data_IF_781712494917
#
_entry.id   IF_781712494917
#
_cell.length_a   1.000
_cell.length_b   1.000
_cell.length_c   1.000
_cell.angle_alpha   90.00
_cell.angle_beta   90.00
_cell.angle_gamma   90.00
#
_symmetry.space_group_name_H-M   'P 1'
#
loop_
_entity.id
_entity.type
_entity.pdbx_description
1 polymer ?
#
# COMPACT_ATOMS: atom_id res chain seq x y z
N UNK A 1 18.46 53.80 37.88
CA UNK A 1 17.03 52.99 36.94
C UNK A 1 17.56 52.37 35.96
N UNK A 2 18.93 52.40 35.60
CA UNK A 2 19.46 52.03 33.88
C UNK A 2 19.68 50.62 34.06
N UNK A 3 19.68 50.08 35.12
CA UNK A 3 20.08 48.14 35.50
C UNK A 3 19.04 47.44 34.77
N UNK A 4 17.84 47.96 35.78
CA UNK A 4 16.54 47.52 35.37
C UNK A 4 15.82 47.40 33.57
N UNK A 5 16.34 48.25 33.12
CA UNK A 5 15.47 47.64 31.37
C UNK A 5 16.23 46.80 31.58
N UNK A 6 17.76 46.96 31.11
CA UNK A 6 19.21 46.57 30.45
C UNK A 6 18.33 45.05 30.93
N UNK A 7 18.05 44.50 31.96
CA UNK A 7 17.82 43.39 32.45
C UNK A 7 16.31 42.50 31.84
N UNK A 8 15.53 43.31 31.69
CA UNK A 8 14.12 43.41 30.85
C UNK A 8 14.43 43.34 29.13
N UNK A 9 15.34 43.90 28.79
CA UNK A 9 15.82 43.86 27.25
C UNK A 9 16.43 42.59 27.19
N UNK A 10 17.54 42.07 27.92
CA UNK A 10 17.70 40.29 27.88
C UNK A 10 16.88 39.59 27.52
N UNK A 11 16.05 39.83 28.74
CA UNK A 11 14.73 38.73 29.39
C UNK A 11 14.21 38.64 28.27
N UNK A 12 13.82 39.61 27.27
CA UNK A 12 12.68 40.18 25.99
C UNK A 12 13.62 39.09 24.88
N UNK A 13 14.51 39.44 24.73
CA UNK A 13 15.53 38.72 23.70
C UNK A 13 15.81 37.37 23.88
N UNK A 14 16.24 36.73 25.30
CA UNK A 14 15.93 35.41 25.51
C UNK A 14 14.64 34.45 25.92
N UNK A 15 13.50 35.75 25.90
CA UNK A 15 12.17 35.01 25.50
C UNK A 15 11.98 34.87 23.58
N UNK A 16 12.68 35.90 23.12
CA UNK A 16 12.17 35.93 21.60
C UNK A 16 13.17 34.66 20.95
N UNK A 17 14.64 34.29 21.21
CA UNK A 17 15.34 33.15 20.85
C UNK A 17 14.79 31.82 21.19
N UNK A 18 14.09 31.46 22.40
CA UNK A 18 13.78 30.44 22.79
C UNK A 18 12.32 29.96 21.96
N UNK A 19 11.58 31.11 21.67
CA UNK A 19 10.32 31.24 20.94
C UNK A 19 10.73 30.30 19.49
N UNK A 20 11.59 30.98 19.37
CA UNK A 20 12.45 30.83 18.03
C UNK A 20 12.39 29.79 17.29
N UNK A 21 13.28 29.11 18.21
CA UNK A 21 13.81 27.88 18.68
C UNK A 21 12.74 26.91 18.90
N UNK A 22 11.44 27.07 19.78
CA UNK A 22 10.61 26.13 19.46
C UNK A 22 9.46 26.33 18.54
N UNK A 23 9.21 27.03 17.52
CA UNK A 23 8.91 27.37 16.62
C UNK A 23 9.68 26.16 15.53
N UNK A 24 10.99 26.54 15.41
CA UNK A 24 11.54 25.91 14.37
C UNK A 24 11.47 23.96 14.89
N UNK A 25 11.58 23.41 16.10
CA UNK A 25 10.96 22.44 16.48
C UNK A 25 9.68 22.19 16.28
N UNK A 26 8.78 22.92 16.46
CA UNK A 26 7.17 22.05 15.93
C UNK A 26 7.78 21.96 14.83
N UNK A 27 7.97 23.10 13.68
CA UNK A 27 8.46 22.86 11.95
C UNK A 27 9.16 21.70 11.70
N UNK A 28 9.75 21.52 12.59
CA UNK A 28 10.69 19.92 11.94
C UNK A 28 9.71 18.82 12.79
N UNK A 29 9.13 18.56 14.00
CA UNK A 29 8.51 17.74 14.39
C UNK A 29 7.02 17.52 13.09
N UNK A 30 6.49 18.82 13.14
CA UNK A 30 5.74 18.54 11.58
C UNK A 30 5.73 17.72 10.66
N UNK A 31 6.82 18.15 9.50
CA UNK A 31 7.89 17.31 8.56
C UNK A 31 8.19 16.05 9.05
N UNK A 32 8.79 15.93 10.47
CA UNK A 32 8.82 14.28 10.58
C UNK A 32 7.64 13.49 10.39
N UNK A 33 6.50 14.06 10.93
CA UNK A 33 5.20 13.36 11.07
C UNK A 33 4.55 12.78 9.46
N UNK A 34 4.71 13.85 8.33
CA UNK A 34 4.30 13.96 7.43
C UNK A 34 5.32 12.66 6.87
N UNK A 35 6.84 12.68 6.83
CA UNK A 35 7.61 11.74 6.63
C UNK A 35 7.11 10.26 7.36
N UNK A 36 6.34 10.06 8.22
CA UNK A 36 6.17 8.62 8.85
C UNK A 36 5.08 8.41 7.97
N UNK A 37 4.14 9.49 7.94
CA UNK A 37 2.83 9.10 7.15
C UNK A 37 3.18 8.26 5.56
N UNK A 38 3.95 9.46 4.64
CA UNK A 38 4.48 8.64 3.86
C UNK A 38 5.15 7.63 3.73
N UNK A 39 6.35 7.38 5.24
CA UNK A 39 6.46 6.28 5.10
C UNK A 39 5.61 4.56 4.93
N UNK A 40 4.45 5.15 5.84
CA UNK A 40 3.63 4.05 6.48
C UNK A 40 3.14 3.65 5.13
N UNK A 41 2.32 4.62 3.70
CA UNK A 41 1.96 4.40 2.43
C UNK A 41 2.84 3.62 2.01
N UNK A 42 4.11 3.96 1.90
CA UNK A 42 5.31 3.05 1.46
C UNK A 42 5.31 1.77 1.45
N UNK A 43 5.23 1.15 2.98
CA UNK A 43 5.16 0.10 3.49
C UNK A 43 4.28 -0.76 3.36
N UNK A 44 3.03 0.05 3.11
CA UNK A 44 1.73 -0.54 2.64
C UNK A 44 2.11 -0.81 1.00
N UNK A 45 2.36 0.00 0.31
CA UNK A 45 2.91 -0.49 -1.02
C UNK A 45 3.88 -1.91 -1.58
N UNK A 46 4.36 -1.68 -0.37
CA UNK A 46 5.37 -3.12 -0.32
C UNK A 46 4.19 -4.14 0.41
N UNK A 47 3.91 -4.12 1.45
CA UNK A 47 3.05 -5.17 1.70
C UNK A 47 1.80 -5.95 0.42
N UNK A 48 1.48 -4.62 -0.31
CA UNK A 48 0.43 -5.05 -1.51
C UNK A 48 1.20 -6.30 -2.45
N UNK A 49 3.02 -5.73 -2.96
CA UNK A 49 3.77 -5.96 -3.87
C UNK A 49 3.99 -7.66 -3.81
N UNK A 50 4.49 -7.91 -1.76
CA UNK A 50 4.59 -9.16 -1.74
C UNK A 50 3.48 -10.44 -1.30
N UNK A 51 2.44 -9.63 -1.08
CA UNK A 51 0.62 -10.68 -1.15
C UNK A 51 0.71 -11.01 -2.47
N UNK A 52 0.80 -10.23 -3.29
CA UNK A 52 0.90 -10.56 -4.73
C UNK A 52 1.49 -11.64 -5.27
N UNK A 53 2.56 -11.36 -4.91
CA UNK A 53 4.00 -12.28 -5.17
C UNK A 53 3.62 -13.43 -4.50
N UNK A 54 3.20 -13.81 -3.16
CA UNK A 54 2.82 -14.68 -2.75
C UNK A 54 1.83 -15.34 -3.23
N UNK A 55 0.39 -14.56 -4.25
CA UNK A 55 -0.17 -15.70 -4.32
C UNK A 55 0.03 -16.14 -5.97
N UNK A 56 0.81 -15.32 -6.48
CA UNK A 56 1.49 -15.75 -7.61
C UNK A 56 2.27 -17.35 -6.99
N UNK A 57 2.44 -17.63 -6.15
CA UNK A 57 3.07 -18.63 -5.43
C UNK A 57 4.98 -18.78 -5.35
N UNK A 58 5.42 -17.23 -5.66
CA UNK A 58 6.55 -16.80 -5.14
C UNK A 58 6.62 -17.17 -3.56
N UNK A 59 7.81 -18.29 -3.06
CA UNK A 59 8.42 -18.30 -2.10
C UNK A 59 8.86 -17.10 -1.07
N UNK A 60 8.51 -16.44 0.23
CA UNK A 60 9.65 -15.79 0.67
C UNK A 60 10.89 -15.89 0.27
N UNK A 61 11.47 -16.88 0.45
CA UNK A 61 13.28 -16.95 0.47
C UNK A 61 13.29 -15.97 -1.36
N UNK A 62 12.52 -16.56 -2.19
CA UNK A 62 12.68 -15.34 -3.74
C UNK A 62 12.55 -14.20 -3.21
N UNK A 63 11.65 -14.14 -2.87
CA UNK A 63 11.73 -12.61 -2.56
C UNK A 63 12.62 -11.79 -1.37
N UNK A 64 12.89 -12.48 -0.58
CA UNK A 64 14.26 -11.63 -0.51
C UNK A 64 15.12 -11.76 -0.68
N UNK A 65 15.67 -13.08 -1.89
CA UNK A 65 16.59 -12.57 -2.91
C UNK A 65 16.74 -11.50 -3.91
N UNK A 66 15.27 -11.29 -3.95
CA UNK A 66 14.79 -10.48 -4.80
C UNK A 66 14.45 -8.99 -4.72
N UNK A 67 14.53 -8.74 -3.05
CA UNK A 67 14.07 -7.10 -2.84
C UNK A 67 15.08 -6.87 -1.86
N UNK A 68 15.62 -7.81 -0.70
CA UNK A 68 16.58 -8.16 0.38
C UNK A 68 15.71 -7.72 1.19
N UNK A 69 14.57 -7.90 1.68
CA UNK A 69 13.60 -7.84 2.36
C UNK A 69 13.16 -9.29 3.33
N UNK A 70 13.38 -9.14 4.32
CA UNK A 70 13.80 -10.05 4.99
C UNK A 70 12.57 -10.72 5.50
N UNK A 71 12.08 -12.06 5.93
CA UNK A 71 10.90 -12.68 6.17
C UNK A 71 10.22 -11.82 7.24
N UNK A 72 10.44 -11.34 8.10
CA UNK A 72 9.98 -10.51 9.25
C UNK A 72 9.72 -8.92 8.59
N UNK A 73 10.30 -8.16 7.61
CA UNK A 73 9.98 -7.36 6.99
C UNK A 73 8.92 -7.70 6.43
N UNK A 74 8.57 -8.69 5.36
CA UNK A 74 7.57 -9.17 4.37
C UNK A 74 6.21 -9.71 4.90
N UNK A 75 6.04 -9.84 6.36
CA UNK A 75 5.30 -10.16 6.82
C UNK A 75 4.79 -8.79 8.13
N UNK A 76 5.78 -7.53 8.45
CA UNK A 76 5.08 -6.73 9.05
C UNK A 76 4.64 -5.81 7.80
N UNK A 77 5.07 -5.86 6.64
CA UNK A 77 4.55 -4.76 5.59
C UNK A 77 3.08 -5.45 5.03
N UNK A 78 3.01 -6.54 4.81
CA UNK A 78 1.92 -7.45 4.58
C UNK A 78 0.45 -7.15 5.56
N UNK A 79 0.90 -7.31 7.15
CA UNK A 79 0.03 -6.94 7.99
C UNK A 79 -0.36 -5.35 7.96
N UNK A 80 0.79 -4.17 7.65
CA UNK A 80 0.53 -2.96 7.91
C UNK A 80 -0.37 -3.09 6.21
N UNK A 81 -0.18 -3.74 5.10
CA UNK A 81 -1.24 -3.31 4.01
C UNK A 81 -2.68 -3.91 4.96
N UNK A 82 -2.78 -5.23 5.45
CA UNK A 82 -4.08 -4.91 5.73
C UNK A 82 -4.81 -4.49 6.57
N UNK A 83 -3.95 -3.83 7.52
CA UNK A 83 -4.54 -2.91 8.66
C UNK A 83 -4.53 -1.24 8.01
N UNK A 84 -3.87 -0.72 7.23
CA UNK A 84 -4.34 0.18 6.43
C UNK A 84 -5.79 -0.15 5.46
N UNK A 85 -6.25 -1.35 5.05
CA UNK A 85 -7.55 -2.01 4.29
C UNK A 85 -7.71 -0.84 3.81
N UNK A 86 -7.30 -1.09 2.14
CA UNK A 86 -7.87 -1.11 0.80
C UNK A 86 -7.98 0.47 0.78
N UNK A 87 -6.99 1.44 0.95
CA UNK A 87 -6.45 2.82 0.74
C UNK A 87 -6.81 3.21 -0.67
N UNK A 88 -6.44 2.54 -1.28
CA UNK A 88 -6.16 2.28 -3.04
C UNK A 88 -6.63 1.65 -3.99
N UNK A 89 -7.94 1.40 -3.35
CA UNK A 89 -8.83 1.63 -4.78
C UNK A 89 -9.28 3.25 -5.56
N UNK A 90 -8.06 3.68 -5.92
CA UNK A 90 -7.77 4.89 -6.53
C UNK A 90 -7.35 4.32 -7.41
N UNK A 91 -7.70 4.16 -8.72
CA UNK A 91 -7.60 4.20 -10.31
C UNK A 91 -6.08 4.51 -10.31
N UNK A 92 -5.23 3.94 -11.72
CA UNK A 92 -4.11 3.96 -11.81
C UNK A 92 -4.57 5.46 -12.66
N UNK A 93 -4.14 6.99 -12.78
CA UNK A 93 -3.66 7.76 -13.18
C UNK A 93 -3.11 7.59 -13.97
N UNK A 94 -3.47 7.31 -15.66
CA UNK A 94 -3.10 7.13 -16.76
C UNK A 94 -1.94 8.64 -17.18
N UNK A 95 -1.32 8.51 -16.56
CA UNK A 95 -0.32 10.32 -17.08
C UNK A 95 0.61 9.10 -17.36
N UNK A 96 0.89 7.83 -18.19
CA UNK A 96 1.52 8.16 -19.63
C UNK A 96 1.45 9.12 -21.13
N UNK A 97 2.03 10.43 -20.34
CA UNK A 97 2.34 11.51 -20.93
C UNK A 97 3.58 10.73 -21.19
N UNK A 98 3.77 9.93 -22.74
CA UNK A 98 4.74 9.51 -23.46
C UNK A 98 4.26 11.06 -24.76
N UNK A 99 5.84 12.01 -24.45
CA UNK A 99 6.09 12.95 -25.32
C UNK A 99 5.92 12.32 -26.99
N UNK A 100 5.67 12.33 -27.32
CA UNK A 100 5.77 11.37 -28.44
C UNK A 100 6.04 13.06 -29.35
N UNK A 101 7.26 13.48 -29.70
CA UNK A 101 7.74 14.17 -30.26
C UNK A 101 7.47 13.93 -32.16
N UNK A 102 6.75 14.32 -32.35
CA UNK A 102 5.91 14.94 -33.66
C UNK A 102 6.73 15.12 -34.65
N UNK A 103 7.25 14.41 -35.39
CA UNK A 103 7.32 13.96 -36.94
C UNK A 103 6.69 13.53 -37.77
N UNK A 104 5.66 14.31 -38.01
CA UNK A 104 5.06 14.26 -39.35
C UNK A 104 5.32 14.96 -40.75
N UNK A 105 5.71 14.76 -42.09
CA UNK A 105 4.40 13.72 -42.49
C UNK A 105 5.17 12.93 -43.87
N UNK A 106 4.34 12.38 -45.05
CA UNK A 106 4.49 11.48 -45.78
C UNK A 106 4.57 10.24 -45.57
N UNK A 107 4.50 8.95 -46.73
CA UNK A 107 3.22 9.19 -47.79
C UNK A 107 2.51 7.91 -47.96
N UNK A 108 1.25 8.31 -48.29
CA UNK A 108 0.18 7.05 -47.65
C UNK A 108 0.50 5.54 -48.19
N UNK A 109 -0.70 5.02 -48.02
CA UNK A 109 -1.28 3.97 -48.61
C UNK A 109 -2.77 3.77 -47.65
N UNK A 110 -4.20 4.11 -47.88
CA UNK A 110 -5.07 4.00 -47.89
C UNK A 110 -4.97 1.81 -47.92
N UNK A 111 -6.27 1.23 -47.23
CA UNK A 111 -6.84 0.17 -47.16
C UNK A 111 -6.97 -0.31 -45.24
N UNK A 112 -8.11 0.10 -45.31
CA UNK A 112 -9.58 0.07 -45.30
C UNK A 112 -9.50 -1.90 -45.01
N UNK A 113 -10.47 -2.47 -44.01
CA UNK A 113 -11.41 -3.39 -43.62
C UNK A 113 -10.94 -3.73 -42.27
N UNK A 114 -11.74 -3.35 -41.09
CA UNK A 114 -12.98 -4.09 -40.25
C UNK A 114 -14.46 -5.23 -41.49
N UNK A 115 -14.42 -6.20 -41.15
CA UNK A 115 -15.51 -6.61 -40.49
C UNK A 115 -15.31 -7.52 -39.42
N UNK A 116 -16.77 -8.04 -38.81
CA UNK A 116 -17.17 -8.58 -37.32
C UNK A 116 -17.18 -10.14 -37.85
N UNK A 117 -17.98 -10.71 -37.11
CA UNK A 117 -18.70 -11.95 -36.53
C UNK A 117 -18.00 -13.43 -37.18
N UNK A 118 -17.71 -14.22 -36.46
CA UNK A 118 -18.58 -15.38 -35.92
C UNK A 118 -18.33 -16.22 -35.01
N UNK A 119 -19.30 -16.34 -34.13
CA UNK A 119 -20.04 -17.47 -33.91
C UNK A 119 -19.62 -18.59 -33.41
N UNK A 120 -20.24 -19.08 -31.84
CA UNK A 120 -20.58 -20.60 -31.88
C UNK A 120 -19.78 -21.71 -31.43
N UNK A 121 -19.45 -21.98 -30.46
CA UNK A 121 -19.92 -23.09 -30.06
C UNK A 121 -20.44 -23.39 -27.93
N UNK A 122 -21.67 -24.45 -28.53
CA UNK A 122 -21.75 -24.48 -27.10
C UNK A 122 -21.91 -26.03 -26.60
N UNK A 123 -21.57 -26.41 -25.23
CA UNK A 123 -22.17 -27.74 -24.37
C UNK A 123 -21.16 -28.20 -24.26
N UNK A 124 -21.31 -28.97 -23.39
CA UNK A 124 -20.80 -30.47 -23.15
C UNK A 124 -19.81 -30.48 -21.89
N UNK A 125 -19.63 -30.88 -20.63
CA UNK A 125 -20.56 -31.78 -19.69
C UNK A 125 -20.23 -31.61 -18.61
N UNK A 126 -21.54 -31.76 -17.70
CA UNK A 126 -21.99 -32.33 -16.97
C UNK A 126 -21.20 -33.52 -16.07
N UNK A 127 -20.80 -33.31 -14.53
CA UNK A 127 -19.95 -34.55 -13.99
C UNK A 127 -20.78 -34.44 -12.46
N UNK A 128 -21.61 -35.29 -12.75
CA UNK A 128 -22.95 -35.78 -11.00
C UNK A 128 -21.65 -35.32 -9.50
N UNK A 129 -22.91 -34.81 -8.48
CA UNK A 129 -23.31 -35.22 -7.74
C UNK A 129 -22.58 -36.38 -7.14
N UNK A 130 -22.54 -36.63 -5.87
CA UNK A 130 -23.09 -37.17 -5.03
C UNK A 130 -21.97 -37.35 -3.45
N UNK A 131 -22.25 -37.33 -1.91
CA UNK A 131 -22.03 -38.40 -1.06
C UNK A 131 -21.85 -37.43 -0.22
N UNK A 132 -23.48 -37.35 0.90
CA UNK A 132 -24.00 -36.87 2.03
C UNK A 132 -23.45 -37.98 3.19
N UNK A 133 -23.02 -37.37 4.34
CA UNK A 133 -23.07 -38.36 5.44
C UNK A 133 -21.77 -38.82 6.06
N UNK A 134 -21.33 -38.25 7.07
CA UNK A 134 -21.09 -38.62 8.10
C UNK A 134 -19.87 -39.39 8.71
N UNK A 135 -18.81 -38.62 8.89
CA UNK A 135 -18.22 -40.09 9.77
C UNK A 135 -17.37 -38.98 11.44
N UNK A 136 -17.42 -39.59 12.33
CA UNK A 136 -16.90 -39.09 13.60
C UNK A 136 -15.78 -38.33 13.64
N UNK A 137 -15.58 -37.03 14.34
CA UNK A 137 -14.54 -36.44 15.00
C UNK A 137 -15.18 -36.70 16.27
N UNK A 138 -14.31 -37.13 17.32
CA UNK A 138 -14.32 -37.50 18.87
C UNK A 138 -14.04 -35.94 19.37
N UNK A 139 -15.05 -35.55 19.82
CA UNK A 139 -15.38 -34.31 20.79
C UNK A 139 -15.79 -34.47 22.05
N UNK A 140 -15.38 -34.82 23.13
CA UNK A 140 -15.74 -35.36 24.71
C UNK A 140 -16.78 -34.34 24.96
N UNK A 141 -18.00 -34.99 25.38
CA UNK A 141 -18.79 -33.51 26.07
C UNK A 141 -18.41 -32.98 27.36
N UNK A 142 -18.13 -31.23 27.38
CA UNK A 142 -18.37 -30.71 28.41
C UNK A 142 -19.39 -31.29 29.55
N UNK A 143 -18.20 -31.47 30.62
CA UNK A 143 -19.64 -32.03 31.99
C UNK A 143 -20.02 -30.62 32.39
N UNK A 144 -21.50 -30.33 32.47
CA UNK A 144 -22.19 -29.19 32.86
C UNK A 144 -21.74 -29.59 34.47
N UNK A 145 -21.35 -28.27 34.71
CA UNK A 145 -21.72 -28.07 36.32
C UNK A 145 -22.58 -27.55 36.83
N UNK A 146 -23.14 -28.62 37.68
CA UNK A 146 -24.43 -28.24 38.99
C UNK A 146 -24.12 -27.11 39.66
N UNK A 147 -24.66 -26.07 39.46
CA UNK A 147 -24.78 -25.02 40.24
C UNK A 147 -26.18 -25.08 41.34
#
# INVERSE_FOLDING_TARGET
MKASRKARDRARKDHAEKFEQLQRQVEAQAVILDLLDEQEKLEAKFGRAVDVLRSLGVKAAEVEESTGLSSLQQSRYIKIWQETGNLEDEEPQEDSEVEEEKTTPESGTEVAQEPEETEESAVVESIAEAAEASDSFGFPPRKAVDV
#
